data_IF_808081228289
#
_entry.id   IF_808081228289
#
_cell.length_a   1.000
_cell.length_b   1.000
_cell.length_c   1.000
_cell.angle_alpha   90.00
_cell.angle_beta   90.00
_cell.angle_gamma   90.00
#
_symmetry.space_group_name_H-M   'P 1'
#
loop_
_entity.id
_entity.type
_entity.pdbx_description
1 polymer ?
#
# COMPACT_ATOMS: atom_id res chain seq x y z
N UNK A 1 -0.69 -7.00 22.23
CA UNK A 1 -1.25 -7.36 23.37
C UNK A 1 -2.32 -8.44 23.76
N UNK A 2 -3.28 -8.28 23.60
CA UNK A 2 -4.76 -8.90 23.71
C UNK A 2 -4.94 -10.41 23.08
N UNK A 3 -4.51 -9.62 21.47
CA UNK A 3 -4.64 -10.95 20.36
C UNK A 3 -3.66 -12.52 21.10
N UNK A 4 -2.41 -11.86 21.40
CA UNK A 4 -1.14 -12.74 21.73
C UNK A 4 -1.80 -13.90 23.12
N UNK A 5 -2.18 -12.61 23.54
CA UNK A 5 -2.51 -13.33 25.38
C UNK A 5 -3.64 -14.01 24.98
N UNK A 6 -4.66 -13.95 24.47
CA UNK A 6 -6.34 -14.85 24.20
C UNK A 6 -5.52 -16.17 23.52
N UNK A 7 -4.43 -16.17 22.60
CA UNK A 7 -3.77 -17.11 22.02
C UNK A 7 -3.51 -17.78 23.27
N UNK A 8 -2.69 -17.41 24.19
CA UNK A 8 -1.71 -18.07 25.04
C UNK A 8 -2.83 -18.92 26.06
N UNK A 9 -4.27 -18.23 26.47
CA UNK A 9 -4.40 -18.25 27.96
C UNK A 9 -5.98 -19.14 27.21
N UNK A 10 -5.82 -19.74 26.31
CA UNK A 10 -7.06 -21.05 25.91
C UNK A 10 -7.23 -21.03 24.25
N UNK A 11 -7.49 -20.10 23.28
CA UNK A 11 -7.91 -20.03 22.26
C UNK A 11 -6.81 -21.19 21.04
N UNK A 12 -5.39 -21.38 21.77
CA UNK A 12 -4.63 -22.28 20.60
C UNK A 12 -5.21 -24.01 20.79
N UNK A 13 -6.01 -24.13 21.70
CA UNK A 13 -6.92 -25.64 21.60
C UNK A 13 -7.90 -25.58 20.77
N UNK A 14 -8.75 -24.06 20.24
CA UNK A 14 -9.72 -24.70 19.15
C UNK A 14 -8.90 -23.72 17.83
N UNK A 15 -9.31 -25.39 16.93
CA UNK A 15 -7.80 -25.02 15.56
C UNK A 15 -8.89 -23.30 14.51
N UNK A 16 -9.79 -23.58 14.76
CA UNK A 16 -10.90 -21.88 14.80
C UNK A 16 -10.49 -20.88 14.47
N UNK A 17 -10.48 -20.96 16.02
CA UNK A 17 -10.25 -20.01 16.86
C UNK A 17 -8.23 -19.27 16.93
N UNK A 18 -7.71 -20.11 16.96
CA UNK A 18 -6.09 -20.12 16.34
C UNK A 18 -5.34 -19.51 15.16
N UNK A 19 -6.46 -20.52 14.02
CA UNK A 19 -6.01 -19.59 12.38
C UNK A 19 -6.81 -18.03 12.50
N UNK A 20 -7.85 -17.80 13.13
CA UNK A 20 -8.72 -16.37 13.42
C UNK A 20 -7.62 -15.31 14.11
N UNK A 21 -6.86 -15.87 15.35
CA UNK A 21 -6.35 -14.97 15.92
C UNK A 21 -4.95 -14.41 15.35
N UNK A 22 -4.37 -15.97 14.14
CA UNK A 22 -3.00 -15.59 13.69
C UNK A 22 -3.27 -14.64 12.43
N UNK A 23 -4.47 -14.99 11.80
CA UNK A 23 -4.72 -13.81 11.03
C UNK A 23 -4.47 -12.61 11.34
N UNK A 24 -5.28 -12.49 12.65
CA UNK A 24 -5.49 -10.63 12.92
C UNK A 24 -4.16 -10.42 13.40
N UNK A 25 -3.41 -11.13 14.25
CA UNK A 25 -1.98 -10.49 14.24
C UNK A 25 -0.98 -10.15 13.04
N UNK A 26 -1.31 -11.15 12.18
CA UNK A 26 -0.48 -11.07 10.34
C UNK A 26 -1.27 -9.62 10.23
N UNK A 27 -2.12 -9.58 9.75
CA UNK A 27 -3.13 -8.47 9.60
C UNK A 27 -2.41 -7.12 10.35
N UNK A 28 -2.01 -7.22 12.32
CA UNK A 28 -1.85 -5.76 12.60
C UNK A 28 -0.03 -5.85 12.52
N UNK A 29 0.87 -6.43 11.97
CA UNK A 29 1.68 -6.51 12.25
C UNK A 29 2.33 -5.95 10.67
N UNK A 30 1.45 -6.49 9.93
CA UNK A 30 1.75 -5.77 8.15
C UNK A 30 0.93 -4.05 8.57
N UNK A 31 0.10 -3.57 9.09
CA UNK A 31 -0.25 -2.52 9.49
C UNK A 31 1.03 -1.66 10.07
N UNK A 32 1.15 -2.45 11.25
CA UNK A 32 2.19 -1.59 11.84
C UNK A 32 3.56 -1.02 11.12
N UNK A 33 4.21 -2.09 10.32
CA UNK A 33 5.09 -2.45 9.26
C UNK A 33 4.69 -1.34 8.28
N UNK A 34 3.55 -0.97 7.85
CA UNK A 34 3.26 -0.10 6.82
C UNK A 34 3.07 1.48 7.40
N UNK A 35 2.53 1.55 8.29
CA UNK A 35 2.90 2.73 9.43
C UNK A 35 4.53 3.22 9.84
N UNK A 36 5.24 2.49 10.11
CA UNK A 36 6.72 2.63 9.94
C UNK A 36 7.59 3.05 8.94
N UNK A 37 6.89 2.53 7.74
CA UNK A 37 7.49 3.07 6.50
C UNK A 37 6.94 4.21 5.88
N UNK A 38 5.57 4.67 6.22
CA UNK A 38 5.08 6.24 5.78
C UNK A 38 6.10 6.75 7.00
N UNK A 39 5.99 6.89 8.21
CA UNK A 39 7.03 7.83 8.84
C UNK A 39 8.10 7.79 8.42
N UNK A 40 9.05 6.70 8.16
CA UNK A 40 10.59 6.93 7.51
C UNK A 40 10.15 8.12 6.30
N UNK A 41 9.70 7.33 5.22
CA UNK A 41 9.31 8.06 4.02
C UNK A 41 9.38 9.51 4.25
N UNK A 42 8.18 9.74 5.25
CA UNK A 42 7.87 11.12 5.91
C UNK A 42 9.22 11.54 6.24
N UNK A 43 10.29 11.02 7.12
CA UNK A 43 10.99 11.72 7.77
C UNK A 43 12.46 11.83 6.29
N UNK A 44 12.57 11.07 5.62
CA UNK A 44 12.87 10.95 4.75
C UNK A 44 12.43 12.39 3.28
N UNK A 45 11.46 12.53 3.06
CA UNK A 45 11.25 13.78 2.48
C UNK A 45 11.79 15.11 3.33
N UNK A 46 11.48 15.41 4.40
CA UNK A 46 12.24 15.89 5.20
C UNK A 46 13.48 16.57 5.38
N UNK A 47 14.24 15.36 4.85
CA UNK A 47 15.30 15.32 5.07
C UNK A 47 16.47 15.60 3.42
N UNK A 48 15.48 15.38 2.57
CA UNK A 48 15.78 15.32 0.98
C UNK A 48 15.08 16.68 0.59
N UNK A 49 16.41 17.53 0.44
CA UNK A 49 16.13 18.97 -0.44
C UNK A 49 16.20 18.65 -2.08
N UNK A 50 16.93 17.60 -2.38
CA UNK A 50 16.52 17.46 -4.21
C UNK A 50 15.88 15.93 -4.52
N UNK A 51 14.82 16.41 -5.21
CA UNK A 51 13.80 15.52 -6.01
C UNK A 51 14.84 15.47 -7.54
N UNK A 52 14.98 14.19 -7.36
CA UNK A 52 15.92 13.53 -8.91
C UNK A 52 14.51 13.25 -9.83
N UNK A 53 14.66 13.94 -10.71
CA UNK A 53 13.79 13.94 -11.84
C UNK A 53 14.17 13.67 -12.96
N UNK A 54 13.22 12.23 -13.36
CA UNK A 54 13.70 11.96 -14.94
C UNK A 54 12.54 12.37 -16.02
N UNK A 55 12.60 12.22 -17.30
CA UNK A 55 11.47 12.17 -18.30
C UNK A 55 10.82 10.52 -17.62
N UNK A 56 9.50 10.30 -17.66
CA UNK A 56 9.16 9.26 -17.98
C UNK A 56 7.61 9.37 -18.43
N UNK A 57 6.91 8.56 -19.14
CA UNK A 57 5.23 8.21 -19.51
C UNK A 57 4.70 8.15 -18.54
N UNK A 58 4.08 9.30 -18.19
CA UNK A 58 2.76 9.22 -17.19
C UNK A 58 1.79 8.44 -17.07
N UNK A 59 1.52 7.79 -18.66
CA UNK A 59 0.41 7.37 -18.98
C UNK A 59 0.69 6.12 -18.61
N UNK A 60 1.62 4.97 -18.96
CA UNK A 60 2.20 3.78 -18.71
C UNK A 60 2.36 3.87 -17.52
N UNK A 61 2.95 4.54 -16.31
CA UNK A 61 2.95 4.35 -15.17
C UNK A 61 1.46 4.48 -14.20
N UNK A 62 0.07 5.21 -14.54
CA UNK A 62 -0.94 5.28 -14.14
C UNK A 62 -1.76 3.58 -14.75
N UNK A 63 -1.57 3.24 -16.16
CA UNK A 63 -2.05 2.39 -16.26
C UNK A 63 -1.81 0.88 -15.52
N UNK A 64 0.07 0.92 -14.79
CA UNK A 64 0.25 -0.37 -14.04
C UNK A 64 0.08 0.23 -12.78
N UNK A 65 -0.12 1.25 -11.83
CA UNK A 65 -0.71 1.26 -10.65
C UNK A 65 -1.88 1.19 -10.72
N UNK A 66 -3.08 1.17 -11.55
CA UNK A 66 -4.61 1.25 -11.70
C UNK A 66 -4.42 -0.39 -11.56
N UNK A 67 -3.98 -1.22 -12.87
CA UNK A 67 -3.98 -2.75 -12.44
C UNK A 67 -3.59 -3.11 -11.38
N UNK A 68 -2.02 -2.72 -10.46
CA UNK A 68 -1.96 -3.48 -9.78
C UNK A 68 -3.26 -3.49 -7.97
N UNK A 69 -4.22 -1.64 -8.42
CA UNK A 69 -5.34 -1.41 -7.32
C UNK A 69 -6.43 -2.44 -8.14
N UNK A 70 -6.86 -2.91 -9.04
CA UNK A 70 -7.67 -3.46 -9.62
C UNK A 70 -8.02 -4.40 -8.59
N UNK A 71 -7.34 -5.63 -8.26
CA UNK A 71 -7.81 -6.46 -7.79
C UNK A 71 -8.42 -6.33 -5.91
N UNK A 72 -7.86 -4.72 -5.12
CA UNK A 72 -7.82 -4.71 -3.67
C UNK A 72 -9.67 -3.64 -3.98
N UNK A 73 -9.59 -3.09 -5.07
CA UNK A 73 -10.99 -2.78 -6.10
C UNK A 73 -11.85 -3.60 -5.60
N UNK A 74 -11.64 -4.14 -6.53
CA UNK A 74 -12.62 -5.71 -6.96
C UNK A 74 -12.94 -6.64 -5.57
N UNK A 75 -12.19 -6.24 -4.37
CA UNK A 75 -12.53 -7.07 -3.31
C UNK A 75 -13.72 -5.91 -2.27
N UNK A 76 -13.21 -4.90 -2.46
CA UNK A 76 -14.16 -3.85 -2.32
C UNK A 76 -15.22 -3.79 -2.88
N UNK A 77 -15.47 -4.02 -3.57
CA UNK A 77 -16.89 -3.71 -4.83
C UNK A 77 -16.50 -1.94 -5.67
N UNK A 78 -15.44 -1.59 -5.83
CA UNK A 78 -15.41 -0.64 -6.20
C UNK A 78 -14.93 -0.88 -7.38
N UNK A 79 -15.74 0.04 -8.34
CA UNK A 79 -15.11 0.11 -9.58
C UNK A 79 -14.39 1.47 -10.15
N UNK A 80 -12.71 1.01 -10.76
CA UNK A 80 -12.04 2.40 -11.17
C UNK A 80 -12.37 2.11 -12.53
N UNK A 81 -12.88 3.53 -13.02
CA UNK A 81 -12.81 4.14 -14.70
C UNK A 81 -11.59 5.00 -14.77
N UNK A 82 -10.93 4.70 -15.93
CA UNK A 82 -9.32 5.25 -15.87
C UNK A 82 -9.95 5.73 -17.85
N UNK A 83 -9.85 7.44 -17.89
CA UNK A 83 -9.67 8.34 -18.98
C UNK A 83 -8.50 8.63 -19.33
N UNK A 84 -7.33 7.63 -19.48
CA UNK A 84 -5.70 8.33 -19.48
C UNK A 84 -5.29 8.73 -21.08
N UNK A 85 -5.02 10.00 -21.11
CA UNK A 85 -4.03 10.32 -22.35
C UNK A 85 -2.92 9.73 -22.38
N UNK A 86 -2.92 9.17 -23.98
CA UNK A 86 -1.29 8.42 -24.51
C UNK A 86 -0.24 8.82 -24.56
N UNK A 87 0.80 8.40 -24.35
CA UNK A 87 2.20 8.87 -24.07
C UNK A 87 2.26 10.22 -23.88
N UNK A 88 1.78 10.93 -22.52
CA UNK A 88 2.11 11.83 -21.79
C UNK A 88 3.43 11.94 -21.26
N UNK A 89 4.28 12.59 -21.59
CA UNK A 89 5.84 12.67 -21.15
C UNK A 89 6.13 13.99 -20.49
N UNK A 90 6.22 13.72 -19.41
CA UNK A 90 6.88 15.13 -18.58
C UNK A 90 8.47 14.60 -17.39
N UNK A 91 8.69 15.24 -17.20
CA UNK A 91 10.04 15.08 -16.02
C UNK A 91 9.48 15.26 -14.44
N UNK A 92 9.91 13.97 -13.60
CA UNK A 92 9.44 13.91 -12.59
C UNK A 92 9.78 12.67 -11.88
N UNK A 93 9.82 12.23 -10.94
CA UNK A 93 10.10 10.91 -10.15
C UNK A 93 9.02 10.18 -10.05
N UNK A 94 9.32 9.29 -10.84
CA UNK A 94 8.47 7.85 -10.96
C UNK A 94 7.83 7.20 -10.05
N UNK A 95 9.20 7.06 -8.69
CA UNK A 95 8.15 6.35 -8.10
C UNK A 95 7.69 7.34 -6.87
N UNK A 96 7.64 8.70 -6.77
CA UNK A 96 6.93 9.37 -6.17
C UNK A 96 5.56 9.82 -6.69
N UNK A 97 5.53 9.71 -8.09
CA UNK A 97 4.11 9.81 -8.91
C UNK A 97 3.57 8.50 -8.29
N UNK A 98 3.95 7.23 -8.63
CA UNK A 98 3.17 6.19 -8.64
C UNK A 98 2.74 5.56 -6.86
N UNK A 99 3.57 6.51 -5.67
CA UNK A 99 2.89 6.72 -4.61
C UNK A 99 1.99 8.04 -4.63
N UNK A 100 1.91 9.13 -5.26
CA UNK A 100 0.80 9.68 -5.21
C UNK A 100 -0.35 8.97 -5.77
N UNK A 101 -0.44 8.45 -6.97
CA UNK A 101 -1.20 7.48 -7.33
C UNK A 101 -1.94 6.68 -6.73
N UNK A 102 -1.45 5.68 -6.12
CA UNK A 102 -1.40 4.79 -5.04
C UNK A 102 -2.19 5.39 -4.10
N UNK A 103 -1.95 6.27 -3.31
CA UNK A 103 -2.34 7.33 -2.11
C UNK A 103 -3.83 7.58 -2.42
N UNK A 104 -4.17 8.55 -4.09
CA UNK A 104 -5.20 8.94 -4.02
C UNK A 104 -6.29 8.07 -3.97
N UNK A 105 -5.91 7.06 -4.57
CA UNK A 105 -6.78 5.82 -5.87
C UNK A 105 -7.30 4.89 -4.70
#
# INVERSE_FOLDING_TARGET
KGFAETLIEGAKNDEDSLNMFLNIILKESNRIESLVMDLLDLSHIEQQNEITTSYMNLSELAYTTIDNLQNQAQNKNITIESNIEQDVIFKANENKIAQVITNLL
#
